data_IF_946207509161
#
_entry.id   IF_946207509161
#
_cell.length_a   1.000
_cell.length_b   1.000
_cell.length_c   1.000
_cell.angle_alpha   90.00
_cell.angle_beta   90.00
_cell.angle_gamma   90.00
#
_symmetry.space_group_name_H-M   'P 1'
#
loop_
_entity.id
_entity.type
_entity.pdbx_description
1 polymer ?
#
# COMPACT_ATOMS: atom_id res chain seq x y z
N UNK A 1 -8.98 -2.00 13.31
CA UNK A 1 -9.96 -0.84 12.54
C UNK A 1 -9.32 -1.35 10.98
N UNK A 2 -9.88 -1.53 9.67
CA UNK A 2 -10.24 -1.71 8.45
C UNK A 2 -9.70 0.21 7.76
N UNK A 3 -8.77 0.65 7.32
CA UNK A 3 -8.52 1.59 6.85
C UNK A 3 -9.14 1.76 5.15
N UNK A 4 -9.22 3.14 4.69
CA UNK A 4 -9.80 3.21 3.46
C UNK A 4 -9.32 2.16 1.85
N UNK A 5 -8.44 2.24 2.14
CA UNK A 5 -7.05 1.21 0.98
C UNK A 5 -7.89 -0.15 1.20
N UNK A 6 -8.14 -0.79 2.02
CA UNK A 6 -9.10 -2.29 2.90
C UNK A 6 -10.06 -2.08 2.01
N UNK A 7 -10.77 -1.18 1.59
CA UNK A 7 -12.00 -1.21 0.66
C UNK A 7 -12.01 -2.08 -0.67
N UNK A 8 -10.96 -1.36 -1.31
CA UNK A 8 -10.45 -1.71 -2.56
C UNK A 8 -10.08 -3.46 -2.82
N UNK A 9 -10.20 -3.98 -4.07
CA UNK A 9 -10.61 -5.36 -4.22
C UNK A 9 -8.57 -5.70 -3.86
N UNK A 10 -8.80 -6.46 -3.59
CA UNK A 10 -7.35 -7.61 -3.30
C UNK A 10 -6.42 -6.81 -2.39
N UNK A 11 -6.42 -5.30 -1.46
CA UNK A 11 -6.02 -5.17 -0.33
C UNK A 11 -6.61 -5.15 1.04
N UNK A 12 -5.95 -5.90 1.69
CA UNK A 12 -5.95 -6.68 3.05
C UNK A 12 -5.08 -5.85 3.72
N UNK A 13 -5.83 -5.79 5.60
CA UNK A 13 -5.03 -4.93 6.42
C UNK A 13 -3.66 -4.76 6.26
N UNK A 14 -2.74 -6.24 5.97
CA UNK A 14 -1.31 -6.10 5.69
C UNK A 14 -0.89 -5.34 4.85
N UNK A 15 -1.79 -5.46 3.82
CA UNK A 15 -0.99 -4.52 2.78
C UNK A 15 -1.47 -3.39 2.63
N UNK A 16 -2.32 -2.61 3.48
CA UNK A 16 -2.59 -1.42 3.50
C UNK A 16 -1.09 -0.98 5.15
N UNK A 17 -1.09 -1.54 5.75
CA UNK A 17 0.12 -1.22 6.73
C UNK A 17 1.32 -1.19 5.73
N UNK A 18 1.42 -1.90 5.05
CA UNK A 18 2.42 -1.53 4.13
C UNK A 18 2.84 -0.66 3.13
N UNK A 19 1.76 -0.23 2.69
CA UNK A 19 1.44 0.90 2.10
C UNK A 19 1.34 1.94 2.89
N UNK A 20 0.97 2.27 3.81
CA UNK A 20 1.22 3.01 4.59
C UNK A 20 2.25 3.54 5.25
N UNK A 21 3.13 2.43 5.31
CA UNK A 21 4.63 2.39 5.43
C UNK A 21 5.45 2.84 4.47
N UNK A 22 5.40 2.26 3.12
CA UNK A 22 5.79 2.96 2.32
C UNK A 22 5.16 4.66 1.90
N UNK A 23 4.27 5.36 2.76
CA UNK A 23 4.14 6.65 1.97
C UNK A 23 2.80 6.48 1.32
N UNK A 24 1.96 5.94 1.68
CA UNK A 24 0.97 5.43 0.55
C UNK A 24 -0.26 5.42 1.31
N UNK A 25 -1.25 6.27 1.86
CA UNK A 25 -2.46 5.92 2.62
C UNK A 25 -3.37 6.08 2.35
N UNK A 26 -3.99 6.95 0.61
CA UNK A 26 -5.31 7.19 0.22
C UNK A 26 -4.86 6.38 -1.49
N UNK A 27 -6.45 6.15 -1.51
CA UNK A 27 -5.97 5.71 -2.87
C UNK A 27 -6.25 6.80 -4.02
N UNK A 28 -6.29 8.00 -3.93
CA UNK A 28 -5.41 8.85 -5.00
C UNK A 28 -3.69 8.50 -5.02
N UNK A 29 -3.66 8.75 -3.71
CA UNK A 29 -1.42 8.53 -3.82
C UNK A 29 -1.50 6.72 -4.66
N UNK A 30 -2.47 5.75 -4.07
CA UNK A 30 -2.16 4.89 -4.90
C UNK A 30 -2.24 4.44 -6.61
N UNK A 31 -3.07 4.85 -7.17
CA UNK A 31 -3.60 5.03 -8.08
C UNK A 31 -2.33 6.20 -8.62
N UNK A 32 -1.94 7.14 -8.36
CA UNK A 32 -0.77 8.12 -8.63
C UNK A 32 0.36 6.76 -8.92
N UNK A 33 0.74 6.48 -8.09
CA UNK A 33 1.87 6.02 -7.70
C UNK A 33 1.78 4.75 -8.88
N UNK A 34 0.97 3.69 -8.89
CA UNK A 34 0.34 2.52 -9.29
C UNK A 34 0.83 1.30 -8.71
N UNK A 35 1.05 0.34 -8.93
CA UNK A 35 1.14 -1.15 -8.50
C UNK A 35 2.13 -1.27 -8.47
N UNK A 36 3.38 -1.33 -9.46
CA UNK A 36 4.64 -1.74 -9.86
C UNK A 36 5.50 -0.76 -8.54
N UNK A 37 5.44 0.63 -8.64
CA UNK A 37 5.52 1.59 -7.50
C UNK A 37 5.73 1.25 -6.08
N UNK A 38 4.57 0.91 -6.24
CA UNK A 38 3.97 0.75 -4.62
C UNK A 38 4.70 -0.27 -4.09
N UNK A 39 4.56 -1.17 -4.85
CA UNK A 39 5.73 -2.37 -4.27
C UNK A 39 7.01 -2.64 -4.17
N UNK A 40 7.54 -1.94 -5.15
CA UNK A 40 9.39 -1.31 -5.11
C UNK A 40 9.48 -0.48 -3.66
N UNK A 41 8.41 0.56 -3.47
CA UNK A 41 8.49 1.44 -1.87
C UNK A 41 8.69 0.34 -0.66
N UNK A 42 7.43 -0.94 -0.79
CA UNK A 42 6.98 -1.76 0.40
C UNK A 42 8.29 -2.50 0.30
N UNK A 43 9.00 -3.06 -0.81
CA UNK A 43 10.31 -3.96 -0.83
C UNK A 43 11.49 -3.22 -0.15
N UNK A 44 11.78 -1.96 -0.46
CA UNK A 44 12.74 -0.61 0.05
C UNK A 44 12.45 -1.11 1.31
N UNK A 45 11.64 -0.87 1.97
CA UNK A 45 11.45 -0.44 2.94
C UNK A 45 11.12 -1.55 3.57
N UNK A 46 10.47 -3.00 3.39
CA UNK A 46 10.80 -4.66 3.65
C UNK A 46 10.98 -5.28 2.78
N UNK A 47 12.59 -5.91 2.96
CA UNK A 47 12.64 -6.67 1.76
C UNK A 47 12.32 -8.00 2.15
N UNK A 48 11.43 -8.02 3.17
CA UNK A 48 11.07 -9.65 3.14
C UNK A 48 9.61 -9.83 3.46
N UNK A 49 8.59 -8.71 2.82
CA UNK A 49 7.44 -8.16 2.56
C UNK A 49 6.18 -9.33 2.04
#
# INVERSE_FOLDING_TARGET
MVGELSKLPNIGPKLEAQLAGAGIATEEEFRRAGSREAWLRILERDPSA
#
